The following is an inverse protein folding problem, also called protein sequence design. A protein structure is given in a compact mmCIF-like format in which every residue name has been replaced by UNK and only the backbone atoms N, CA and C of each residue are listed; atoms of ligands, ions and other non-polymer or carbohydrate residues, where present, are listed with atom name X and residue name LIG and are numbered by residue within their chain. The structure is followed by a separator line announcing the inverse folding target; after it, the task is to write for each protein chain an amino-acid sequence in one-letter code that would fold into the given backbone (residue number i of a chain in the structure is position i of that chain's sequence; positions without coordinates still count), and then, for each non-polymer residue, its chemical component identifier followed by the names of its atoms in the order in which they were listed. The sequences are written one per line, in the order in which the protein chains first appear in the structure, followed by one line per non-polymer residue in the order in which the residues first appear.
data_IF_449882636312
#
_entry.id   IF_449882636312
#
_cell.length_a   1.000
_cell.length_b   1.000
_cell.length_c   1.000
_cell.angle_alpha   90.00
_cell.angle_beta   90.00
_cell.angle_gamma   90.00
#
_symmetry.space_group_name_H-M   'P 1'
#
loop_
_entity.id
_entity.type
_entity.pdbx_description
1 polymer ?
#
# COMPACT_ATOMS: atom_id res chain seq x y z
N UNK A 1 11.47 38.72 -80.01
CA UNK A 1 10.77 39.92 -79.03
C UNK A 1 11.62 39.41 -77.28
N UNK A 2 12.11 40.25 -76.75
CA UNK A 2 11.97 41.50 -75.40
C UNK A 2 10.74 40.93 -74.85
N UNK A 3 10.72 40.71 -73.46
CA UNK A 3 12.29 41.58 -72.51
C UNK A 3 11.95 41.08 -71.35
N UNK A 4 12.39 41.72 -70.42
CA UNK A 4 12.53 41.31 -68.97
C UNK A 4 11.28 42.02 -68.09
N UNK A 5 10.96 41.63 -66.85
CA UNK A 5 12.11 42.61 -65.82
C UNK A 5 11.49 41.60 -64.29
N UNK A 6 12.56 41.33 -63.74
CA UNK A 6 12.64 41.90 -62.62
C UNK A 6 12.63 40.83 -60.98
N UNK A 7 13.62 40.72 -60.21
CA UNK A 7 14.90 41.89 -59.51
C UNK A 7 15.19 41.33 -58.87
N UNK A 8 16.62 41.26 -58.29
CA UNK A 8 17.52 41.08 -57.22
C UNK A 8 18.08 41.68 -56.17
N UNK A 9 17.74 41.98 -54.67
CA UNK A 9 18.25 42.34 -53.93
C UNK A 9 18.94 41.74 -52.68
N UNK A 10 19.66 41.74 -52.67
CA UNK A 10 20.57 40.98 -50.99
C UNK A 10 20.57 42.53 -50.46
N UNK A 11 20.42 42.20 -48.60
CA UNK A 11 20.05 43.30 -47.82
C UNK A 11 21.42 42.78 -46.61
N UNK A 12 22.66 43.77 -46.08
CA UNK A 12 23.25 43.16 -45.26
C UNK A 12 22.31 43.63 -43.58
N UNK A 13 23.10 42.52 -42.54
CA UNK A 13 23.02 42.76 -41.67
C UNK A 13 22.56 43.51 -40.54
N UNK A 14 22.07 43.23 -39.64
CA UNK A 14 22.38 43.99 -37.80
C UNK A 14 22.35 43.41 -37.04
N UNK A 15 23.34 43.52 -35.80
CA UNK A 15 23.44 42.80 -34.65
C UNK A 15 22.54 43.21 -33.92
N UNK A 16 22.19 42.19 -33.07
CA UNK A 16 21.67 42.71 -31.22
C UNK A 16 20.52 41.94 -31.28
N UNK A 17 20.75 40.42 -30.05
CA UNK A 17 19.80 40.22 -29.92
C UNK A 17 19.58 38.94 -28.89
N UNK A 18 20.11 39.09 -27.61
CA UNK A 18 20.35 38.55 -26.49
C UNK A 18 19.68 37.10 -26.43
N UNK A 19 20.46 35.71 -26.81
CA UNK A 19 19.61 34.75 -26.99
C UNK A 19 19.02 34.13 -25.04
N UNK A 20 18.27 34.36 -25.28
CA UNK A 20 16.74 34.01 -24.39
C UNK A 20 17.34 32.89 -23.92
N UNK A 21 18.00 32.77 -22.23
CA UNK A 21 18.01 31.72 -21.52
C UNK A 21 16.73 30.43 -22.05
N UNK A 22 16.50 29.55 -22.30
CA UNK A 22 15.24 28.82 -22.27
C UNK A 22 14.87 28.93 -21.02
N UNK A 23 13.27 29.66 -20.93
CA UNK A 23 12.19 29.48 -19.94
C UNK A 23 12.39 28.11 -19.54
N UNK A 24 12.80 28.29 -17.68
CA UNK A 24 12.15 27.27 -17.28
C UNK A 24 10.62 26.81 -17.02
N UNK A 25 10.82 26.07 -17.95
CA UNK A 25 9.44 25.41 -17.86
C UNK A 25 9.32 24.75 -17.27
N UNK A 26 8.66 24.98 -15.68
CA UNK A 26 7.90 24.13 -14.60
C UNK A 26 8.10 22.54 -14.78
N UNK A 27 9.01 21.68 -14.73
CA UNK A 27 8.83 20.51 -15.05
C UNK A 27 8.84 19.78 -13.95
N UNK A 28 7.65 19.43 -14.05
CA UNK A 28 6.53 18.71 -12.60
C UNK A 28 7.91 17.65 -12.05
N UNK A 29 7.84 18.21 -10.63
CA UNK A 29 8.52 17.08 -9.97
C UNK A 29 8.18 15.80 -9.62
N UNK A 30 8.11 14.71 -10.42
CA UNK A 30 7.17 13.76 -10.81
C UNK A 30 7.89 12.35 -9.22
N UNK A 31 9.12 12.88 -8.60
CA UNK A 31 10.10 11.92 -8.11
C UNK A 31 10.00 12.38 -6.68
N UNK A 32 10.37 11.27 -5.64
CA UNK A 32 10.90 11.32 -4.20
C UNK A 32 12.26 11.07 -4.10
N UNK A 33 12.80 11.96 -3.38
CA UNK A 33 14.14 11.17 -2.70
C UNK A 33 13.80 10.11 -1.75
N UNK A 34 14.46 8.87 -1.71
CA UNK A 34 14.09 7.71 -0.98
C UNK A 34 14.89 7.97 0.27
N UNK A 35 15.97 9.19 0.61
CA UNK A 35 16.40 9.51 1.83
C UNK A 35 15.74 10.69 2.69
N UNK A 36 15.77 11.59 1.80
CA UNK A 36 15.34 12.94 2.35
C UNK A 36 14.02 12.83 1.97
N UNK A 37 13.26 12.84 1.35
CA UNK A 37 11.88 12.53 0.93
C UNK A 37 11.61 13.96 0.49
N UNK A 38 12.60 14.34 -0.62
CA UNK A 38 12.25 15.88 -0.69
C UNK A 38 12.01 15.10 -2.86
N UNK A 39 11.29 16.12 -3.09
CA UNK A 39 10.77 16.03 -4.49
C UNK A 39 12.06 16.36 -5.40
N UNK A 40 12.50 15.34 -6.33
CA UNK A 40 12.93 14.97 -7.62
C UNK A 40 12.75 15.33 -8.68
N UNK A 41 13.58 15.50 -9.72
CA UNK A 41 12.76 15.89 -11.62
C UNK A 41 13.23 14.91 -12.06
N UNK A 42 14.56 14.52 -11.87
CA UNK A 42 14.55 13.02 -12.44
C UNK A 42 15.43 11.78 -12.16
N UNK A 43 15.37 10.63 -11.65
CA UNK A 43 15.81 9.51 -11.31
C UNK A 43 17.48 9.37 -11.26
N UNK A 44 17.50 9.14 -12.74
CA UNK A 44 18.33 9.49 -13.65
C UNK A 44 18.62 10.33 -14.78
N UNK A 45 19.83 10.46 -15.41
CA UNK A 45 20.25 11.21 -16.66
C UNK A 45 21.07 9.89 -17.58
N UNK A 46 20.56 10.20 -18.39
CA UNK A 46 21.07 9.75 -19.89
C UNK A 46 22.03 10.77 -20.27
N UNK A 47 23.30 10.69 -20.46
CA UNK A 47 24.45 11.25 -20.59
C UNK A 47 24.49 10.37 -22.37
N UNK A 48 24.38 11.34 -23.32
CA UNK A 48 24.54 10.89 -24.64
C UNK A 48 25.56 10.09 -25.22
N UNK A 49 25.59 8.26 -25.15
CA UNK A 49 26.37 7.12 -25.45
C UNK A 49 25.57 6.50 -24.45
N UNK A 50 24.47 6.29 -24.00
CA UNK A 50 24.06 5.55 -23.02
C UNK A 50 24.27 4.80 -21.65
N UNK A 51 25.10 6.17 -21.36
CA UNK A 51 25.45 6.00 -19.76
C UNK A 51 24.37 6.32 -19.11
N UNK A 52 23.83 5.66 -18.40
CA UNK A 52 23.01 6.17 -17.63
C UNK A 52 23.25 5.89 -15.92
N UNK A 53 22.92 7.70 -15.59
CA UNK A 53 23.46 8.03 -14.15
C UNK A 53 22.51 8.46 -13.41
N UNK A 54 22.87 7.72 -12.17
CA UNK A 54 21.97 7.64 -10.81
C UNK A 54 21.89 9.77 -10.85
N UNK A 55 21.25 10.67 -10.23
CA UNK A 55 20.46 11.33 -10.14
C UNK A 55 21.25 11.74 -8.68
N UNK A 56 21.74 13.23 -8.02
CA UNK A 56 22.13 13.06 -6.68
C UNK A 56 21.06 14.28 -6.32
N UNK A 57 20.67 13.95 -5.19
CA UNK A 57 20.01 14.84 -4.57
C UNK A 57 20.53 16.28 -3.50
N UNK A 58 20.05 17.34 -4.16
CA UNK A 58 20.40 18.29 -4.03
C UNK A 58 20.05 18.94 -2.79
N UNK A 59 19.56 17.91 -1.50
CA UNK A 59 19.46 18.40 -0.49
C UNK A 59 20.29 17.67 0.64
N UNK A 60 20.63 16.22 0.39
CA UNK A 60 20.91 15.24 1.19
C UNK A 60 22.26 14.68 0.78
N UNK A 61 22.62 15.09 -0.55
CA UNK A 61 23.73 14.86 -1.75
C UNK A 61 23.73 12.80 -1.48
N UNK A 62 22.49 12.52 -1.62
CA UNK A 62 23.02 11.08 -1.96
C UNK A 62 21.84 11.14 -2.89
N UNK A 63 22.35 9.44 -3.74
CA UNK A 63 21.65 9.22 -4.81
C UNK A 63 20.05 9.16 -4.69
N UNK A 64 19.51 9.65 -5.53
CA UNK A 64 17.83 9.79 -5.91
C UNK A 64 16.79 8.54 -5.61
N UNK A 65 17.65 7.98 -6.19
CA UNK A 65 16.99 6.34 -5.51
C UNK A 65 18.17 5.41 -6.51
N UNK A 66 18.32 4.41 -5.60
CA UNK A 66 19.39 3.53 -5.62
C UNK A 66 18.71 2.07 -6.25
N UNK A 67 17.56 2.20 -6.06
CA UNK A 67 16.54 0.80 -6.14
C UNK A 67 16.50 0.52 -7.55
N UNK A 68 16.48 1.54 -8.59
CA UNK A 68 16.01 1.51 -10.14
C UNK A 68 17.07 0.51 -10.77
N UNK A 69 18.81 0.35 -9.76
CA UNK A 69 19.26 -0.67 -10.76
C UNK A 69 19.09 -2.27 -9.87
N UNK A 70 18.23 -1.97 -8.69
CA UNK A 70 18.07 -3.48 -8.12
C UNK A 70 17.03 -4.15 -9.06
N UNK A 71 17.16 -5.21 -8.85
CA UNK A 71 16.51 -6.51 -8.93
C UNK A 71 15.35 -6.88 -8.01
N UNK A 72 14.02 -6.45 -8.56
CA UNK A 72 12.61 -6.45 -7.89
C UNK A 72 12.52 -7.33 -6.62
N UNK A 73 13.24 -8.65 -6.49
CA UNK A 73 13.48 -9.46 -5.23
C UNK A 73 14.85 -8.65 -4.03
N UNK A 74 15.19 -8.03 -4.40
CA UNK A 74 16.02 -7.29 -3.82
C UNK A 74 15.11 -6.35 -2.92
N UNK A 75 14.55 -5.42 -3.54
CA UNK A 75 13.66 -4.43 -3.41
C UNK A 75 12.41 -5.03 -2.28
N UNK A 76 12.19 -6.05 -2.65
CA UNK A 76 10.72 -6.78 -1.79
C UNK A 76 11.74 -7.58 -0.14
N UNK A 77 12.59 -8.28 -0.57
CA UNK A 77 13.68 -8.13 0.65
C UNK A 77 13.96 -6.94 1.79
N UNK A 78 14.13 -6.11 0.96
CA UNK A 78 14.11 -5.07 2.12
C UNK A 78 12.54 -3.91 2.33
N UNK A 79 11.50 -4.42 1.26
CA UNK A 79 10.38 -4.08 1.94
C UNK A 79 9.99 -4.86 3.12
N UNK A 80 10.14 -6.58 2.87
CA UNK A 80 10.00 -6.96 3.81
C UNK A 80 10.55 -6.40 5.41
N UNK A 81 12.11 -6.35 5.30
CA UNK A 81 12.99 -5.73 6.16
C UNK A 81 12.28 -4.41 6.48
N UNK A 82 11.32 -4.01 6.24
CA UNK A 82 10.65 -2.49 7.13
C UNK A 82 11.78 -1.40 6.41
N UNK A 83 12.47 -1.18 5.49
CA UNK A 83 13.22 -0.10 5.55
C UNK A 83 12.55 0.49 4.76
N UNK A 84 12.82 2.01 5.05
CA UNK A 84 11.87 3.29 4.88
C UNK A 84 11.73 3.51 3.17
N UNK A 85 13.46 3.54 2.97
CA UNK A 85 13.98 3.93 1.44
C UNK A 85 13.10 2.77 0.18
N UNK A 86 13.09 1.18 0.51
CA UNK A 86 12.41 0.77 0.00
C UNK A 86 10.99 1.04 -0.08
N UNK A 87 10.12 1.17 0.82
CA UNK A 87 8.87 1.98 0.63
C UNK A 87 8.79 3.50 -0.16
N UNK A 88 9.51 4.53 0.35
CA UNK A 88 9.71 5.13 -0.75
C UNK A 88 9.70 4.67 -2.49
N UNK A 89 10.70 4.24 -2.59
CA UNK A 89 10.90 3.81 -4.09
C UNK A 89 9.68 3.41 -4.56
N UNK A 90 8.79 1.82 -4.04
CA UNK A 90 7.85 1.41 -4.33
C UNK A 90 6.76 2.75 -4.14
N UNK A 91 6.30 3.43 -3.51
CA UNK A 91 5.44 4.49 -3.34
C UNK A 91 5.16 5.62 -4.53
N UNK A 92 6.42 5.90 -4.48
CA UNK A 92 6.72 7.51 -5.36
C UNK A 92 7.02 7.20 -6.45
N UNK A 93 8.33 6.51 -6.61
CA UNK A 93 9.13 6.76 -7.74
C UNK A 93 9.18 5.25 -8.74
N UNK A 94 7.80 4.58 -8.41
CA UNK A 94 7.34 2.95 -9.24
C UNK A 94 5.98 3.46 -9.60
N UNK A 95 5.61 3.10 -10.59
CA UNK A 95 4.10 2.54 -10.88
C UNK A 95 3.70 1.29 -11.17
N UNK A 96 3.41 0.88 -9.62
CA UNK A 96 2.79 -0.15 -8.94
C UNK A 96 0.88 0.27 -9.96
N UNK A 97 0.64 -0.89 -10.56
CA UNK A 97 -1.13 -1.26 -10.75
C UNK A 97 -1.41 -2.02 -10.15
N UNK A 98 -0.67 -3.15 -9.23
CA UNK A 98 -1.13 -4.14 -8.62
C UNK A 98 -1.61 -4.04 -7.21
N UNK A 99 -1.83 -2.76 -6.68
CA UNK A 99 -2.43 -2.65 -5.24
C UNK A 99 -3.61 -3.72 -4.84
N UNK A 100 -4.45 -3.50 -5.77
CA UNK A 100 -6.30 -4.06 -5.69
C UNK A 100 -6.04 -5.52 -5.69
N UNK A 101 -5.28 -6.02 -6.99
CA UNK A 101 -5.37 -7.31 -7.02
C UNK A 101 -4.19 -8.26 -5.87
N UNK A 102 -3.30 -7.47 -5.36
CA UNK A 102 -2.40 -8.17 -3.86
C UNK A 102 -3.61 -7.81 -2.75
N UNK A 103 -4.08 -6.61 -2.38
CA UNK A 103 -5.08 -6.88 -1.15
C UNK A 103 -6.38 -8.00 -1.69
N UNK A 104 -6.75 -8.28 -2.83
CA UNK A 104 -7.37 -9.45 -2.85
C UNK A 104 -6.58 -10.26 -2.45
N UNK A 105 -5.84 -11.13 -2.94
CA UNK A 105 -4.69 -12.30 -2.74
C UNK A 105 -4.70 -12.31 -0.88
N UNK A 106 -4.34 -10.89 -0.78
CA UNK A 106 -3.86 -11.02 1.43
C UNK A 106 -5.01 -11.27 1.94
N UNK A 107 -6.43 -11.00 1.31
CA UNK A 107 -8.20 -11.17 1.88
C UNK A 107 -8.35 -12.43 1.51
N UNK A 108 -8.00 -13.51 1.23
CA UNK A 108 -7.80 -14.62 0.73
C UNK A 108 -7.27 -15.29 1.16
N UNK A 109 -5.93 -15.09 1.88
CA UNK A 109 -5.03 -15.54 2.63
C UNK A 109 -4.86 -15.35 4.14
N UNK A 110 -5.99 -15.05 4.20
CA UNK A 110 -6.70 -14.11 5.73
C UNK A 110 -7.72 -15.42 5.68
N UNK A 111 -8.66 -15.58 4.67
CA UNK A 111 -10.03 -16.18 4.82
C UNK A 111 -9.63 -17.41 5.23
N UNK A 112 -9.00 -17.81 3.49
CA UNK A 112 -8.16 -19.02 4.10
C UNK A 112 -7.93 -19.75 5.23
N UNK A 113 -6.93 -19.00 5.62
CA UNK A 113 -6.30 -19.32 7.07
C UNK A 113 -7.55 -19.81 8.76
N UNK A 114 -8.18 -18.76 8.37
CA UNK A 114 -9.44 -18.74 9.10
C UNK A 114 -10.30 -19.65 8.89
N UNK A 115 -10.76 -19.76 7.84
CA UNK A 115 -11.57 -21.07 7.45
C UNK A 115 -11.00 -22.77 7.43
N UNK A 116 -9.82 -22.38 7.75
CA UNK A 116 -8.90 -24.01 7.74
C UNK A 116 -8.66 -23.97 9.53
N UNK A 117 -8.36 -23.20 9.68
CA UNK A 117 -8.77 -23.27 11.86
C UNK A 117 -10.05 -23.46 12.31
N UNK A 118 -10.93 -23.09 11.53
CA UNK A 118 -12.69 -23.87 12.00
C UNK A 118 -12.43 -25.05 11.07
N UNK A 119 -11.64 -25.71 10.34
CA UNK A 119 -12.23 -27.46 9.85
C UNK A 119 -11.20 -27.82 10.82
N UNK A 120 -10.17 -27.84 11.60
CA UNK A 120 -9.57 -28.13 12.22
C UNK A 120 -10.17 -28.58 14.17
N UNK A 121 -11.07 -27.42 14.31
CA UNK A 121 -12.33 -27.67 15.19
C UNK A 121 -12.88 -28.71 14.97
N UNK A 122 -13.51 -28.68 13.51
CA UNK A 122 -14.97 -29.32 13.56
C UNK A 122 -14.53 -31.01 12.75
N UNK A 123 -13.51 -31.29 13.53
CA UNK A 123 -13.00 -32.74 12.57
C UNK A 123 -14.31 -33.74 12.69
N UNK A 124 -14.99 -33.78 13.35
CA UNK A 124 -16.15 -35.26 14.07
C UNK A 124 -17.72 -35.23 13.44
N UNK A 125 -17.93 -33.99 12.02
CA UNK A 125 -19.19 -35.20 11.69
C UNK A 125 -19.06 -35.31 10.09
N UNK A 126 -19.58 -36.85 9.84
CA UNK A 126 -19.87 -37.39 8.55
C UNK A 126 -21.18 -37.05 8.00
N UNK A 127 -21.18 -37.29 6.55
CA UNK A 127 -21.10 -36.48 5.21
C UNK A 127 -22.54 -36.14 4.48
N UNK A 128 -22.95 -35.06 3.89
CA UNK A 128 -23.54 -35.19 2.57
C UNK A 128 -23.63 -33.83 2.07
N UNK A 129 -24.09 -33.84 0.47
CA UNK A 129 -23.93 -32.61 -0.55
C UNK A 129 -23.98 -31.22 0.33
N UNK A 130 -25.06 -31.10 1.08
CA UNK A 130 -25.22 -30.14 2.27
C UNK A 130 -24.26 -29.23 2.79
N UNK A 131 -23.08 -30.28 2.99
CA UNK A 131 -21.81 -30.05 4.37
C UNK A 131 -21.07 -29.34 2.68
N UNK A 132 -20.81 -29.89 1.65
CA UNK A 132 -20.06 -29.19 0.93
C UNK A 132 -20.54 -28.02 0.65
N UNK A 133 -21.44 -27.59 0.21
CA UNK A 133 -22.07 -26.51 -0.18
C UNK A 133 -22.04 -25.38 1.44
N UNK A 134 -22.44 -25.93 2.14
CA UNK A 134 -22.31 -25.02 3.89
C UNK A 134 -20.67 -24.79 4.32
N UNK A 135 -19.69 -25.80 3.48
CA UNK A 135 -18.08 -25.27 3.45
C UNK A 135 -17.35 -24.25 2.73
N UNK A 136 -18.21 -24.35 1.55
CA UNK A 136 -18.07 -23.09 0.95
C UNK A 136 -19.08 -21.36 1.36
N UNK A 137 -20.03 -21.74 1.83
CA UNK A 137 -20.77 -20.53 2.64
C UNK A 137 -19.17 -19.96 3.87
N UNK A 138 -18.77 -20.81 4.26
CA UNK A 138 -18.26 -20.60 5.55
C UNK A 138 -17.24 -20.11 5.46
N UNK A 139 -16.22 -20.01 3.81
CA UNK A 139 -15.19 -19.77 3.29
C UNK A 139 -15.66 -18.22 2.90
N UNK A 140 -16.71 -18.09 2.27
CA UNK A 140 -17.32 -16.62 2.14
C UNK A 140 -17.59 -15.87 3.24
N UNK A 141 -18.33 -16.01 4.15
CA UNK A 141 -18.72 -15.72 5.57
C UNK A 141 -16.92 -14.80 6.01
N UNK A 142 -16.11 -16.03 6.21
CA UNK A 142 -14.54 -15.78 7.00
C UNK A 142 -13.93 -14.48 5.59
N UNK A 143 -14.22 -14.33 4.68
CA UNK A 143 -14.10 -13.64 3.47
C UNK A 143 -14.52 -12.20 3.65
N UNK A 144 -15.71 -12.03 3.89
CA UNK A 144 -16.49 -10.89 4.57
C UNK A 144 -16.01 -10.41 5.80
N UNK A 145 -15.78 -10.69 7.03
CA UNK A 145 -15.54 -10.59 8.18
C UNK A 145 -13.63 -9.95 7.93
N UNK A 146 -13.14 -11.21 7.38
CA UNK A 146 -12.02 -10.79 7.17
C UNK A 146 -12.00 -8.91 6.17
N UNK A 147 -12.52 -9.06 5.43
CA UNK A 147 -12.65 -8.09 4.49
C UNK A 147 -13.27 -6.66 5.58
N UNK A 148 -14.22 -6.68 6.04
CA UNK A 148 -14.76 -5.98 7.19
C UNK A 148 -13.88 -5.70 8.06
N UNK A 149 -13.07 -6.50 8.60
CA UNK A 149 -11.88 -5.81 9.48
C UNK A 149 -11.13 -5.03 9.31
N UNK A 150 -10.53 -5.19 8.22
CA UNK A 150 -9.34 -4.94 7.26
C UNK A 150 -9.49 -3.49 6.95
N UNK A 151 -11.11 -3.29 6.69
CA UNK A 151 -11.80 -2.00 5.86
C UNK A 151 -11.53 -1.38 7.54
N UNK A 152 -12.30 -1.93 8.44
CA UNK A 152 -12.91 -1.06 10.13
C UNK A 152 -11.17 -0.52 10.71
N UNK A 153 -10.26 -1.32 10.18
CA UNK A 153 -9.09 -0.78 10.67
C UNK A 153 -8.09 0.38 9.88
N UNK A 154 -8.46 0.31 8.60
CA UNK A 154 -7.96 1.45 7.57
C UNK A 154 -8.73 2.74 7.50
N UNK A 155 -9.91 2.30 8.11
CA UNK A 155 -11.47 3.70 8.52
C UNK A 155 -11.09 4.34 9.88
N UNK A 156 -10.28 3.55 10.61
CA UNK A 156 -9.87 4.00 12.14
C UNK A 156 -8.34 4.88 11.81
N UNK A 157 -7.37 4.43 10.99
CA UNK A 157 -6.20 5.10 10.45
C UNK A 157 -6.98 6.28 10.07
N UNK A 158 -7.83 6.31 8.95
CA UNK A 158 -7.93 7.46 7.94
C UNK A 158 -9.12 8.74 9.18
N UNK A 159 -9.44 8.27 10.04
CA UNK A 159 -10.41 9.18 10.93
C UNK A 159 -9.39 9.50 11.60
N UNK A 160 -8.44 9.16 12.75
CA UNK A 160 -7.32 9.42 13.52
C UNK A 160 -6.80 10.47 12.62
N UNK A 161 -6.59 10.51 11.27
CA UNK A 161 -5.71 11.13 10.41
C UNK A 161 -6.22 12.21 10.00
N UNK A 162 -7.84 12.39 10.11
CA UNK A 162 -8.25 13.14 9.57
C UNK A 162 -8.73 14.45 10.73
N UNK A 163 -8.82 13.55 11.92
CA UNK A 163 -9.32 14.59 13.18
C UNK A 163 -7.59 15.03 13.98
N UNK A 164 -6.84 14.93 13.88
CA UNK A 164 -5.16 14.74 14.86
C UNK A 164 -4.99 15.72 13.60
N UNK A 165 -5.34 16.38 12.45
CA UNK A 165 -4.66 17.27 11.53
C UNK A 165 -4.97 18.49 12.37
N UNK A 166 -4.47 19.57 12.74
CA UNK A 166 -5.24 20.58 12.60
C UNK A 166 -5.56 21.37 11.09
N UNK A 167 -6.17 22.01 11.33
CA UNK A 167 -6.93 22.79 10.28
C UNK A 167 -5.86 23.58 9.39
N UNK A 168 -5.17 23.41 9.75
CA UNK A 168 -3.65 24.66 9.16
C UNK A 168 -2.57 24.19 8.29
N UNK A 169 -2.54 22.64 7.62
CA UNK A 169 -1.61 22.56 7.01
C UNK A 169 -2.01 22.50 5.47
N UNK A 170 -1.20 23.32 4.88
CA UNK A 170 -1.61 23.96 3.52
C UNK A 170 -1.27 22.83 2.28
N UNK A 171 -1.09 21.83 2.47
CA UNK A 171 -1.04 20.91 1.86
C UNK A 171 -1.72 19.79 2.13
N UNK A 172 -3.09 19.51 1.18
CA UNK A 172 -4.24 18.23 1.39
C UNK A 172 -3.38 16.88 1.11
N UNK A 173 -3.82 16.27 2.24
CA UNK A 173 -2.98 14.43 2.21
C UNK A 173 -3.86 14.45 0.84
N UNK A 174 -2.61 13.37 0.17
CA UNK A 174 -3.36 12.22 -0.85
C UNK A 174 -3.66 10.92 -0.31
N UNK A 175 -5.10 11.60 0.01
CA UNK A 175 -5.92 9.81 0.73
C UNK A 175 -5.63 8.71 -0.35
N UNK A 176 -5.56 8.91 -1.64
CA UNK A 176 -5.45 7.68 -2.56
C UNK A 176 -4.16 7.57 -2.33
N UNK A 177 -3.09 7.80 -2.29
CA UNK A 177 -1.37 7.54 -1.98
C UNK A 177 -1.37 6.59 -0.15
N UNK A 178 -1.94 7.45 0.77
CA UNK A 178 -2.39 6.78 1.99
C UNK A 178 -3.03 5.23 1.46
N UNK A 179 -3.69 4.92 1.24
CA UNK A 179 -4.52 4.31 1.16
C UNK A 179 -4.00 3.44 -0.20
N UNK A 180 -3.19 3.57 -1.09
CA UNK A 180 -2.11 2.62 -1.84
C UNK A 180 -1.36 2.03 -0.53
N UNK A 181 -0.43 2.87 -0.13
CA UNK A 181 0.62 2.40 0.54
C UNK A 181 -0.12 1.40 1.66
N UNK A 182 -1.36 1.50 2.47
CA UNK A 182 -1.71 0.63 3.55
C UNK A 182 -1.83 -0.59 2.58
N UNK A 183 -2.84 -0.56 1.36
CA UNK A 183 -3.12 -1.74 0.69
C UNK A 183 -1.66 -2.60 0.59
N UNK A 184 -0.51 -2.09 -0.02
CA UNK A 184 0.40 -2.69 -0.54
C UNK A 184 1.24 -3.12 0.45
N UNK A 185 1.30 -2.63 2.21
CA UNK A 185 1.76 -2.54 3.59
C UNK A 185 1.14 -3.60 4.12
N UNK A 186 0.17 -4.15 3.28
CA UNK A 186 -0.59 -5.72 4.25
C UNK A 186 0.15 -6.88 3.04
N UNK A 187 0.87 -6.61 2.12
CA UNK A 187 1.72 -7.82 1.66
C UNK A 187 2.13 -8.79 2.15
N UNK A 188 2.33 -8.61 3.84
CA UNK A 188 2.73 -9.43 4.94
C UNK A 188 1.80 -10.77 5.04
N UNK A 189 0.47 -10.61 4.91
CA UNK A 189 -0.09 -11.37 4.70
C UNK A 189 -0.18 -12.72 3.82
N UNK A 190 0.63 -12.68 2.98
CA UNK A 190 1.20 -13.61 1.89
C UNK A 190 2.28 -14.87 2.90
N UNK A 191 3.07 -14.35 3.71
CA UNK A 191 3.98 -14.94 4.29
C UNK A 191 2.84 -16.05 5.51
N UNK A 192 1.36 -16.20 5.17
CA UNK A 192 0.50 -16.85 5.80
C UNK A 192 0.63 -18.15 4.80
N UNK A 193 0.61 -18.25 3.48
CA UNK A 193 1.04 -19.35 2.56
C UNK A 193 1.75 -20.46 3.27
N UNK A 194 3.70 -19.84 3.08
CA UNK A 194 4.30 -21.20 3.72
C UNK A 194 4.38 -21.37 5.14
N UNK A 195 3.94 -20.37 6.14
CA UNK A 195 3.18 -20.86 7.75
C UNK A 195 2.44 -21.80 7.70
N UNK A 196 1.43 -21.87 6.66
CA UNK A 196 0.23 -22.59 6.79
C UNK A 196 0.92 -24.24 6.13
N UNK A 197 1.39 -24.43 4.76
CA UNK A 197 2.16 -25.55 4.22
C UNK A 197 2.99 -26.50 5.43
N UNK A 198 3.74 -25.48 5.40
CA UNK A 198 5.16 -26.20 6.62
C UNK A 198 4.72 -26.46 7.93
N UNK A 199 3.78 -26.80 7.99
CA UNK A 199 2.79 -27.49 9.57
C UNK A 199 3.64 -27.88 10.56
N UNK A 200 3.76 -26.70 11.47
CA UNK A 200 5.43 -27.06 12.53
C UNK A 200 4.22 -26.90 13.92
N UNK A 201 5.14 -27.67 15.11
CA UNK A 201 4.10 -27.13 16.39
C UNK A 201 4.61 -26.01 16.75
N UNK A 202 5.01 -24.75 15.99
CA UNK A 202 5.38 -23.40 16.37
C UNK A 202 4.56 -22.14 15.25
N UNK A 203 3.01 -23.41 14.72
CA UNK A 203 2.46 -22.36 13.75
C UNK A 203 1.67 -20.66 14.19
N UNK A 204 1.58 -21.56 15.87
CA UNK A 204 0.45 -20.40 16.47
C UNK A 204 1.34 -18.97 16.85
N UNK A 205 2.69 -19.40 16.64
CA UNK A 205 3.45 -18.42 16.93
C UNK A 205 3.97 -17.72 15.55
N UNK A 206 3.91 -18.04 14.55
CA UNK A 206 4.22 -17.83 13.56
C UNK A 206 3.01 -17.06 12.53
N UNK A 207 2.06 -17.48 13.00
CA UNK A 207 0.87 -16.13 12.91
C UNK A 207 0.80 -15.07 13.80
N UNK A 208 1.38 -15.22 15.01
CA UNK A 208 1.36 -14.34 15.77
C UNK A 208 2.62 -13.15 15.09
N UNK A 209 3.61 -13.21 14.93
CA UNK A 209 5.15 -12.98 13.90
C UNK A 209 4.18 -12.22 12.91
N UNK A 210 3.80 -12.84 12.50
CA UNK A 210 2.61 -12.35 10.48
C UNK A 210 2.40 -11.17 11.24
N UNK A 211 1.24 -11.79 12.42
CA UNK A 211 0.01 -9.92 12.72
C UNK A 211 0.96 -8.90 13.07
N UNK A 212 1.77 -9.13 14.12
CA UNK A 212 3.17 -8.09 14.63
C UNK A 212 3.96 -7.61 12.99
N UNK A 213 4.51 -8.17 12.03
CA UNK A 213 5.35 -7.97 11.30
C UNK A 213 4.39 -6.81 10.35
N UNK A 214 2.62 -7.52 10.30
CA UNK A 214 2.16 -6.50 9.13
C UNK A 214 1.92 -5.30 9.87
N UNK A 215 1.55 -4.98 11.05
CA UNK A 215 1.22 -4.23 11.75
C UNK A 215 2.74 -2.83 11.84
N UNK A 216 3.84 -3.72 11.88
CA UNK A 216 4.95 -3.23 11.56
C UNK A 216 5.23 -2.50 9.92
N UNK A 217 4.68 -3.08 9.25
CA UNK A 217 4.83 -2.89 7.89
C UNK A 217 3.96 -1.54 7.20
N UNK A 218 2.71 -1.22 8.27
CA UNK A 218 1.44 -0.42 8.19
C UNK A 218 2.56 0.88 8.90
N UNK A 219 2.45 1.03 10.10
CA UNK A 219 3.50 1.54 10.98
C UNK A 219 4.42 2.41 10.03
N UNK A 220 5.05 1.72 9.18
CA UNK A 220 6.22 2.15 7.91
C UNK A 220 5.62 2.97 6.88
N UNK A 221 5.23 2.01 6.33
CA UNK A 221 4.03 2.59 5.81
C UNK A 221 3.27 3.95 5.83
N UNK A 222 2.73 4.26 6.69
CA UNK A 222 1.65 5.66 7.49
C UNK A 222 3.43 6.56 7.65
N UNK A 223 4.32 6.32 7.84
CA UNK A 223 5.38 7.25 8.01
C UNK A 223 6.14 7.72 7.32
N UNK A 224 5.88 6.86 6.07
CA UNK A 224 6.75 7.13 4.80
C UNK A 224 6.43 8.06 4.24
N UNK A 225 4.70 7.50 4.19
CA UNK A 225 3.94 8.39 3.15
C UNK A 225 3.83 9.50 3.89
N UNK A 226 3.16 9.83 5.04
CA UNK A 226 3.18 11.16 5.58
C UNK A 226 4.41 12.22 6.29
N UNK A 227 5.53 11.42 6.26
CA UNK A 227 6.51 12.26 6.75
C UNK A 227 6.48 12.63 8.05
N UNK A 228 5.15 12.08 9.01
CA UNK A 228 5.07 12.34 10.69
C UNK A 228 5.98 11.56 11.66
N UNK A 229 5.53 11.96 12.61
CA UNK A 229 6.57 11.52 13.57
C UNK A 229 6.09 10.33 13.72
N UNK A 230 6.96 9.71 14.93
CA UNK A 230 7.05 7.69 15.14
C UNK A 230 5.73 7.86 16.58
N UNK A 231 5.63 9.06 16.93
CA UNK A 231 4.67 8.87 17.58
C UNK A 231 3.03 9.27 16.94
N UNK A 232 3.10 9.52 16.15
CA UNK A 232 2.01 9.94 15.72
C UNK A 232 1.24 8.97 14.67
N UNK A 233 2.55 8.31 14.00
CA UNK A 233 2.22 7.09 12.98
C UNK A 233 1.98 5.74 14.18
N UNK A 234 2.03 5.72 15.06
CA UNK A 234 1.83 4.29 16.13
C UNK A 234 0.36 5.08 16.86
N UNK A 235 -0.27 5.72 17.32
CA UNK A 235 -1.67 6.44 17.87
C UNK A 235 -2.37 6.23 16.15
N UNK A 236 -1.87 6.53 15.33
CA UNK A 236 -2.92 6.23 14.36
C UNK A 236 -3.10 4.50 13.93
N UNK A 237 -1.90 3.76 14.13
CA UNK A 237 -2.40 2.47 14.09
C UNK A 237 -2.95 1.86 15.45
N UNK A 238 -2.62 2.82 16.80
CA UNK A 238 -3.35 2.01 18.04
C UNK A 238 -5.08 2.32 17.53
N UNK A 239 -5.39 3.91 17.25
CA UNK A 239 -7.02 4.21 16.82
C UNK A 239 -7.61 2.67 15.59
N UNK A 240 -7.20 2.76 14.66
CA UNK A 240 -6.98 1.18 13.54
C UNK A 240 -7.17 -0.10 14.38
N UNK A 241 -6.35 -0.18 15.37
CA UNK A 241 -6.54 -1.17 16.34
C UNK A 241 -7.69 -1.12 16.57
N UNK A 242 -8.14 -0.10 17.36
CA UNK A 242 -9.29 -0.31 18.15
C UNK A 242 -10.54 -0.13 17.53
N UNK A 243 -10.64 0.60 16.09
CA UNK A 243 -11.55 0.63 15.38
C UNK A 243 -12.10 -0.96 14.87
N UNK A 244 -10.45 -2.00 14.63
CA UNK A 244 -10.84 -3.25 14.21
C UNK A 244 -11.66 -4.29 15.51
N UNK A 245 -10.72 -3.93 17.05
CA UNK A 245 -11.04 -4.50 17.80
C UNK A 245 -12.44 -4.48 18.36
N UNK A 246 -13.15 -3.38 18.00
CA UNK A 246 -14.39 -2.73 18.80
C UNK A 246 -15.68 -3.23 17.55
N UNK A 247 -15.07 -3.55 16.35
CA UNK A 247 -15.66 -3.84 14.94
C UNK A 247 -16.30 -5.71 15.11
N UNK A 248 -15.31 -6.34 15.67
CA UNK A 248 -15.02 -7.75 15.51
C UNK A 248 -16.03 -8.12 17.32
N UNK A 249 -15.84 -6.97 18.40
CA UNK A 249 -16.69 -7.45 19.22
C UNK A 249 -17.94 -7.20 18.89
N UNK A 250 -17.84 -6.06 18.21
CA UNK A 250 -19.90 -5.90 17.96
C UNK A 250 -20.20 -7.01 16.90
N UNK A 251 -19.89 -7.99 16.19
CA UNK A 251 -20.11 -9.13 15.31
C UNK A 251 -19.95 -10.13 15.89
N UNK A 252 -19.14 -10.54 17.42
CA UNK A 252 -19.39 -11.86 18.04
C UNK A 252 -20.78 -11.28 19.18
N UNK A 253 -21.02 -10.25 19.10
CA UNK A 253 -22.01 -9.66 19.98
C UNK A 253 -23.15 -10.01 19.43
N UNK A 254 -23.37 -9.85 18.10
CA UNK A 254 -24.31 -9.71 16.92
C UNK A 254 -24.26 -11.15 16.97
N UNK A 255 -23.73 -12.20 16.71
CA UNK A 255 -23.79 -13.76 16.39
C UNK A 255 -24.56 -14.10 18.00
N UNK A 256 -23.87 -13.66 19.05
CA UNK A 256 -24.55 -14.43 20.58
C UNK A 256 -26.16 -14.30 20.73
N UNK A 257 -26.22 -12.99 20.21
CA UNK A 257 -27.74 -12.44 20.01
C UNK A 257 -28.53 -13.30 19.38
N UNK A 258 -28.46 -13.11 17.77
CA UNK A 258 -28.58 -14.08 16.63
C UNK A 258 -28.76 -15.78 16.68
N UNK A 259 -27.75 -16.64 17.57
CA UNK A 259 -27.58 -17.52 18.42
C UNK A 259 -28.60 -18.06 19.57
N UNK A 260 -28.77 -17.22 20.32
CA UNK A 260 -29.85 -16.40 21.58
C UNK A 260 -31.37 -17.04 21.39
N UNK A 261 -31.71 -16.06 20.28
CA UNK A 261 -32.93 -16.11 19.68
C UNK A 261 -33.40 -17.69 19.07
N UNK A 262 -32.45 -17.63 17.85
CA UNK A 262 -32.60 -18.85 17.15
C UNK A 262 -32.79 -20.11 18.29
N UNK A 263 -31.69 -20.68 19.38
CA UNK A 263 -32.65 -21.31 20.50
C UNK A 263 -33.69 -20.93 21.57
N UNK A 264 -34.03 -19.60 21.17
CA UNK A 264 -35.53 -19.73 21.61
C UNK A 264 -36.52 -20.02 20.99
N UNK A 265 -36.33 -19.74 19.98
CA UNK A 265 -37.33 -20.31 18.50
C UNK A 265 -36.98 -21.74 18.75
N UNK A 266 -36.50 -22.39 18.54
CA UNK A 266 -36.30 -23.60 18.80
C UNK A 266 -36.76 -24.13 19.94
N UNK A 267 -36.64 -23.65 21.21
CA UNK A 267 -37.62 -24.33 22.54
C UNK A 267 -39.19 -23.58 22.55
N UNK A 268 -39.58 -22.99 21.74
CA UNK A 268 -41.17 -22.42 21.47
C UNK A 268 -41.73 -24.00 20.31
N UNK A 269 -40.73 -24.48 19.58
CA UNK A 269 -41.46 -25.37 18.44
C UNK A 269 -41.83 -26.60 19.11
N UNK A 270 -41.90 -27.21 20.28
CA UNK A 270 -41.96 -28.08 21.24
C UNK A 270 -43.42 -28.51 22.15
#
# INVERSE_FOLDING_TARGET
GKGNTEGLAAGRGNTDGVAATPTAASVSCQYRCIECNQEAKELYRDYNHGVLKITICKSCQKPVDKYIEYDPVIILINAILCKAQAYRHILFNTKINMHGKLCIFCLLCEAYLRWWQLQDSNQNTDPNDFIRYAKEWDFYRMFAIASLEQTAFFVGIFTFLWVGRPMTAKKKPNFILLLKALLLSSYGKLLLIPAVIWEHDYTALCLRLIKVFVLTSNFQAIRVTLNINRKLSLLAILSGLLMESTMVYFFQRMEWDVGSDCAIYKSQDF
#
